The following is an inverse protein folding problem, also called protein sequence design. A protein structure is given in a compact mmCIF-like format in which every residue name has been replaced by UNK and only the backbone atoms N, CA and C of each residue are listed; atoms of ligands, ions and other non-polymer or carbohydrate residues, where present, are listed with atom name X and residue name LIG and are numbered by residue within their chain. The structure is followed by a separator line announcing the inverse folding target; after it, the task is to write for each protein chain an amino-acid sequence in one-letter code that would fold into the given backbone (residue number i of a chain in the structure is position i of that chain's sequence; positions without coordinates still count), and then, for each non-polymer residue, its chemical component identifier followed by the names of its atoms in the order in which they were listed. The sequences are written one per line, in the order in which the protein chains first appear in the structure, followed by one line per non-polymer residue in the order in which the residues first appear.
data_IF_634293996461
#
_entry.id   IF_634293996461
#
_cell.length_a   1.000
_cell.length_b   1.000
_cell.length_c   1.000
_cell.angle_alpha   90.00
_cell.angle_beta   90.00
_cell.angle_gamma   90.00
#
_symmetry.space_group_name_H-M   'P 1'
#
loop_
_entity.id
_entity.type
_entity.pdbx_description
1 polymer ?
#
# COMPACT_ATOMS: atom_id res chain seq x y z
N UNK A 1 5.43 -9.62 4.80
CA UNK A 1 4.38 -8.96 3.79
C UNK A 1 5.16 -10.39 2.98
N UNK A 2 3.90 -11.31 2.46
CA UNK A 2 4.35 -12.41 1.63
C UNK A 2 4.97 -12.65 0.52
N UNK A 3 5.08 -11.65 -0.70
CA UNK A 3 6.00 -11.20 -1.58
C UNK A 3 6.80 -11.60 -1.96
N UNK A 4 7.25 -9.88 -0.75
CA UNK A 4 8.76 -10.05 -0.37
C UNK A 4 9.44 -11.86 -0.05
N UNK A 5 8.67 -12.22 0.57
CA UNK A 5 9.28 -13.66 1.26
C UNK A 5 9.51 -13.85 0.54
N UNK A 6 8.48 -14.72 -0.32
CA UNK A 6 8.59 -15.37 -2.14
C UNK A 6 9.23 -15.18 -3.06
N UNK A 7 9.90 -13.80 -2.78
CA UNK A 7 10.50 -13.37 -4.00
C UNK A 7 11.95 -13.78 -3.72
N UNK A 8 12.45 -13.39 -1.97
CA UNK A 8 13.66 -13.91 -1.68
C UNK A 8 13.77 -15.23 -1.91
N UNK A 9 13.14 -16.15 -1.13
CA UNK A 9 13.12 -17.49 -1.62
C UNK A 9 13.40 -18.00 -2.54
N UNK A 10 13.10 -17.13 -3.66
CA UNK A 10 13.09 -17.46 -4.99
C UNK A 10 14.22 -16.74 -5.88
N UNK A 11 15.27 -16.34 -4.66
CA UNK A 11 16.63 -15.62 -5.00
C UNK A 11 16.66 -14.12 -5.84
N UNK A 12 15.27 -13.80 -6.13
CA UNK A 12 15.20 -12.30 -6.65
C UNK A 12 15.26 -11.49 -5.40
N UNK A 13 16.14 -10.53 -5.03
CA UNK A 13 16.23 -9.42 -3.99
C UNK A 13 14.50 -8.58 -4.40
N UNK A 14 14.89 -8.43 -3.42
CA UNK A 14 13.20 -7.72 -3.01
C UNK A 14 13.08 -6.84 -1.67
N UNK A 15 12.75 -6.13 -1.10
CA UNK A 15 12.30 -5.21 0.16
C UNK A 15 11.24 -4.44 0.03
N UNK A 16 11.10 -4.67 1.53
CA UNK A 16 9.61 -4.01 1.90
C UNK A 16 9.55 -2.64 1.30
N UNK A 17 8.51 -1.77 1.14
CA UNK A 17 8.23 -0.60 1.06
C UNK A 17 7.16 0.31 1.59
N UNK A 18 7.17 1.45 2.09
CA UNK A 18 5.77 2.19 2.79
C UNK A 18 5.60 3.38 2.36
N UNK A 19 4.40 3.31 2.40
CA UNK A 19 4.19 4.93 2.02
C UNK A 19 2.81 5.45 3.14
N UNK A 20 2.41 7.06 3.42
CA UNK A 20 1.74 7.42 4.09
C UNK A 20 0.58 7.71 2.76
N UNK A 21 -0.68 7.17 2.85
CA UNK A 21 -1.73 7.37 1.81
C UNK A 21 -3.29 7.69 3.15
N UNK A 22 -3.74 9.01 2.30
CA UNK A 22 -5.03 9.06 2.23
C UNK A 22 -5.92 8.01 1.83
N UNK A 23 -6.73 7.57 2.55
CA UNK A 23 -7.60 6.59 1.44
C UNK A 23 -9.20 7.01 1.44
N UNK A 24 -9.41 7.68 0.40
CA UNK A 24 -10.60 8.27 -0.11
C UNK A 24 -12.09 8.08 0.19
N UNK A 25 -11.97 6.71 -0.07
CA UNK A 25 -13.03 5.66 -0.48
C UNK A 25 -13.44 4.58 0.57
N UNK A 26 -12.57 4.96 1.69
CA UNK A 26 -12.85 4.30 3.25
C UNK A 26 -14.05 4.45 3.60
N UNK A 27 -14.81 3.23 4.07
CA UNK A 27 -16.44 3.48 4.93
C UNK A 27 -16.19 4.29 6.10
N UNK A 28 -17.38 5.47 6.03
CA UNK A 28 -17.41 6.23 7.08
C UNK A 28 -17.21 5.26 8.88
N UNK A 29 -17.67 4.18 8.43
CA UNK A 29 -17.74 3.49 9.94
C UNK A 29 -15.88 3.35 10.06
N UNK A 30 -15.26 2.77 9.04
CA UNK A 30 -13.88 2.50 9.16
C UNK A 30 -12.94 3.63 9.64
N UNK A 31 -13.22 4.86 9.05
CA UNK A 31 -12.85 6.04 9.46
C UNK A 31 -13.07 6.63 11.09
N UNK A 32 -14.54 6.61 11.07
CA UNK A 32 -14.60 6.74 12.34
C UNK A 32 -14.04 5.67 13.59
N UNK A 33 -13.92 4.64 13.55
CA UNK A 33 -13.39 3.40 14.06
C UNK A 33 -11.70 3.61 14.46
N UNK A 34 -11.00 4.23 13.12
CA UNK A 34 -9.95 4.37 13.13
C UNK A 34 -9.60 5.97 13.18
N UNK A 35 -10.74 7.03 13.26
CA UNK A 35 -10.29 8.40 13.38
C UNK A 35 -9.86 9.14 12.79
N UNK A 36 -9.31 8.57 11.90
CA UNK A 36 -8.89 9.05 10.38
C UNK A 36 -9.31 8.10 9.20
N UNK A 37 -8.80 8.77 7.60
CA UNK A 37 -9.19 7.92 6.16
C UNK A 37 -7.23 7.96 6.12
N UNK A 38 -6.43 8.23 6.62
CA UNK A 38 -4.48 8.50 6.69
C UNK A 38 -4.19 7.23 7.10
N UNK A 39 -3.52 5.99 6.23
CA UNK A 39 -3.36 4.93 6.54
C UNK A 39 -1.57 5.33 6.20
N UNK A 40 -0.78 5.29 7.98
CA UNK A 40 0.77 6.01 7.81
C UNK A 40 1.45 5.34 7.27
N UNK A 41 1.56 3.97 7.22
CA UNK A 41 2.23 3.35 6.63
C UNK A 41 1.51 1.53 5.93
N UNK A 42 1.33 2.07 4.99
CA UNK A 42 0.74 1.75 3.36
C UNK A 42 1.78 0.29 2.72
N UNK A 43 1.93 -0.85 3.23
CA UNK A 43 2.87 -1.15 2.71
C UNK A 43 3.09 -1.93 0.92
N UNK A 44 4.22 -1.74 0.32
CA UNK A 44 4.26 -2.56 -1.15
C UNK A 44 5.48 -3.19 -0.81
N UNK A 45 5.67 -4.28 -2.16
CA UNK A 45 7.16 -4.94 -2.70
C UNK A 45 7.40 -3.94 -3.46
N UNK A 46 8.84 -4.54 -3.21
CA UNK A 46 9.80 -3.85 -4.22
C UNK A 46 10.42 -5.09 -4.91
N UNK A 47 10.53 -6.17 -5.78
CA UNK A 47 11.32 -7.11 -6.16
C UNK A 47 12.63 -6.08 -7.21
N UNK A 48 13.49 -6.90 -7.34
CA UNK A 48 14.51 -6.30 -8.55
C UNK A 48 14.39 -6.90 -10.05
N UNK A 49 13.60 -6.86 -11.26
CA UNK A 49 13.31 -7.88 -11.79
C UNK A 49 14.05 -6.91 -13.05
N UNK A 50 14.61 -7.31 -14.32
CA UNK A 50 15.57 -6.73 -15.38
C UNK A 50 16.07 -5.43 -15.16
N UNK A 51 17.43 -5.70 -13.72
CA UNK A 51 17.90 -4.51 -13.58
C UNK A 51 17.19 -3.35 -13.32
N UNK A 52 15.91 -3.29 -12.77
CA UNK A 52 15.36 -2.29 -12.13
C UNK A 52 14.23 -2.91 -10.93
N UNK A 53 14.07 -1.88 -9.90
CA UNK A 53 12.92 -2.17 -8.93
C UNK A 53 12.01 -1.66 -9.29
N UNK A 54 10.91 -2.86 -9.36
CA UNK A 54 9.36 -2.85 -9.62
C UNK A 54 8.64 -2.60 -8.47
N UNK A 55 7.30 -1.71 -8.12
CA UNK A 55 6.76 -0.99 -6.92
C UNK A 55 5.93 -2.25 -7.00
N UNK A 56 5.00 -3.36 -6.24
CA UNK A 56 3.96 -3.81 -6.51
C UNK A 56 3.13 -3.49 -5.09
N UNK A 57 2.20 -2.90 -5.03
CA UNK A 57 1.34 -2.74 -4.42
C UNK A 57 0.15 -3.62 -3.88
N UNK A 58 -0.21 -4.62 -2.77
CA UNK A 58 -1.52 -5.21 -2.41
C UNK A 58 -2.19 -5.11 -3.78
N UNK A 59 -2.79 -6.64 -4.40
CA UNK A 59 -3.89 -6.31 -5.33
C UNK A 59 -5.26 -7.30 -4.86
N UNK A 60 -5.92 -6.24 -4.99
CA UNK A 60 -7.26 -7.13 -4.72
C UNK A 60 -8.57 -7.55 -6.04
N UNK A 61 -8.73 -8.83 -5.63
CA UNK A 61 -9.06 -9.53 -6.38
C UNK A 61 -10.43 -8.95 -7.21
N UNK A 62 -10.37 -9.25 -8.26
CA UNK A 62 -11.54 -8.81 -9.26
C UNK A 62 -13.06 -8.84 -8.62
N UNK A 63 -13.10 -9.67 -8.07
CA UNK A 63 -14.74 -9.43 -7.87
C UNK A 63 -15.23 -7.89 -6.44
N UNK A 64 -13.82 -7.88 -5.59
CA UNK A 64 -13.87 -6.92 -4.92
C UNK A 64 -13.76 -5.44 -5.21
N UNK A 65 -12.65 -5.86 -6.68
CA UNK A 65 -12.24 -4.33 -7.41
C UNK A 65 -13.91 -3.63 -7.82
N UNK A 66 -14.97 -4.93 -8.84
CA UNK A 66 -16.12 -4.70 -9.37
C UNK A 66 -16.94 -4.21 -8.18
N UNK A 67 -16.99 -4.70 -7.34
CA UNK A 67 -18.04 -4.00 -5.77
C UNK A 67 -17.33 -2.83 -5.49
N UNK A 68 -16.11 -2.77 -5.24
CA UNK A 68 -15.63 -1.09 -4.91
C UNK A 68 -15.33 0.02 -6.04
N UNK A 69 -15.69 0.12 -7.15
CA UNK A 69 -15.52 0.95 -8.42
C UNK A 69 -14.31 0.89 -8.47
N UNK A 70 -13.30 -0.09 -8.36
CA UNK A 70 -11.77 0.30 -8.44
C UNK A 70 -10.95 -0.18 -9.36
N UNK A 71 -10.01 0.17 -10.21
CA UNK A 71 -9.52 -0.40 -11.14
C UNK A 71 -8.63 -1.28 -10.90
N UNK A 72 -8.79 -2.63 -11.56
CA UNK A 72 -7.77 -3.98 -11.07
C UNK A 72 -6.63 -3.41 -11.21
N UNK A 73 -5.33 -3.64 -10.11
CA UNK A 73 -4.18 -3.47 -10.97
C UNK A 73 -3.21 -5.03 -10.94
N UNK A 74 -2.68 -4.88 -11.87
CA UNK A 74 -1.99 -5.91 -12.29
C UNK A 74 -0.42 -5.90 -12.40
N UNK A 75 -0.13 -6.70 -11.75
CA UNK A 75 1.70 -6.65 -12.02
C UNK A 75 2.27 -7.96 -12.88
N UNK A 76 2.96 -7.66 -13.99
CA UNK A 76 3.39 -7.90 -15.09
C UNK A 76 4.80 -7.79 -15.09
N UNK A 77 5.14 -7.65 -13.63
CA UNK A 77 6.78 -7.78 -13.83
C UNK A 77 7.59 -6.16 -14.34
N UNK A 78 7.03 -6.40 -15.09
CA UNK A 78 7.79 -4.94 -15.56
C UNK A 78 7.51 -3.47 -15.51
N UNK A 79 5.77 -2.98 -15.16
CA UNK A 79 5.18 -1.57 -14.94
C UNK A 79 4.81 -2.08 -13.44
N UNK A 80 5.34 -0.51 -12.56
CA UNK A 80 4.76 -0.45 -11.01
C UNK A 80 3.77 -0.60 -10.91
N UNK A 81 3.07 -1.59 -10.22
CA UNK A 81 2.29 -2.40 -9.55
C UNK A 81 1.32 -0.97 -8.50
N UNK A 82 0.88 -0.07 -9.12
CA UNK A 82 0.50 0.83 -7.87
C UNK A 82 -0.79 1.19 -7.77
N UNK A 83 -1.25 1.59 -6.40
CA UNK A 83 -2.66 1.95 -6.04
C UNK A 83 -3.45 2.82 -6.76
N UNK A 84 -4.39 2.87 -7.93
CA UNK A 84 -3.88 4.27 -8.77
C UNK A 84 -4.84 5.31 -7.96
N UNK A 85 -4.85 6.33 -8.27
CA UNK A 85 -4.90 7.75 -7.78
C UNK A 85 -6.64 7.82 -7.31
N UNK A 86 -7.61 7.27 -9.04
CA UNK A 86 -8.68 7.70 -8.97
C UNK A 86 -9.75 5.76 -9.19
N UNK A 87 -10.42 6.30 -8.35
CA UNK A 87 -11.58 4.95 -8.95
C UNK A 87 -12.41 5.25 -10.91
N UNK A 88 -13.23 4.28 -10.99
CA UNK A 88 -13.84 4.18 -12.40
C UNK A 88 -14.65 5.24 -12.60
N UNK A 89 -15.05 5.97 -11.65
CA UNK A 89 -16.01 6.97 -11.32
C UNK A 89 -15.47 8.58 -11.74
N UNK A 90 -13.83 8.49 -11.32
CA UNK A 90 -13.29 9.81 -11.54
C UNK A 90 -13.20 10.20 -9.54
N UNK A 91 -13.73 9.58 -9.18
CA UNK A 91 -12.94 9.63 -7.37
C UNK A 91 -12.13 9.97 -6.93
N UNK A 92 -11.79 10.31 -5.95
CA UNK A 92 -10.42 9.78 -5.62
C UNK A 92 -10.48 8.63 -4.44
N UNK A 93 -9.31 8.61 -4.75
CA UNK A 93 -8.98 6.96 -4.29
C UNK A 93 -8.30 7.18 -3.15
N UNK A 94 -6.54 6.72 -3.75
CA UNK A 94 -5.47 7.27 -2.78
C UNK A 94 -4.89 8.38 -2.99
N UNK A 95 -3.77 8.96 -2.39
CA UNK A 95 -3.15 9.67 -2.70
C UNK A 95 -1.65 9.27 -1.87
N UNK A 96 -0.05 9.26 -2.84
CA UNK A 96 0.98 9.02 -2.13
C UNK A 96 1.22 10.30 -1.44
N UNK A 97 1.05 10.47 -0.08
CA UNK A 97 1.57 12.11 -0.11
C UNK A 97 3.11 12.02 1.04
N UNK A 98 3.44 11.00 1.49
CA UNK A 98 4.96 10.46 1.91
C UNK A 98 5.71 9.40 1.70
N UNK A 99 6.52 9.19 1.28
CA UNK A 99 7.22 7.80 0.99
C UNK A 99 8.08 7.87 1.94
N UNK A 100 8.22 6.53 2.67
CA UNK A 100 8.61 6.35 4.16
C UNK A 100 10.18 5.62 3.55
N UNK A 101 10.12 5.63 2.21
CA UNK A 101 11.31 4.90 1.85
C UNK A 101 11.24 2.87 2.08
N UNK A 102 12.70 2.18 2.03
CA UNK A 102 12.36 1.37 1.95
C UNK A 102 13.31 0.51 2.94
N UNK A 103 12.58 -0.76 3.20
CA UNK A 103 13.30 -1.64 4.33
C UNK A 103 13.47 -3.36 3.99
N UNK A 104 14.87 -3.68 4.50
CA UNK A 104 15.06 -4.83 4.52
C UNK A 104 14.30 -5.82 5.68
N UNK A 105 13.79 -5.82 6.52
CA UNK A 105 13.01 -6.19 7.46
C UNK A 105 12.14 -5.29 7.97
N UNK A 106 10.81 -5.83 8.15
CA UNK A 106 9.59 -4.94 8.98
C UNK A 106 10.38 -4.30 9.89
N UNK A 107 9.98 -3.02 9.96
CA UNK A 107 10.19 -1.49 10.44
C UNK A 107 8.69 -1.72 11.80
N UNK A 108 8.64 -2.25 12.36
CA UNK A 108 7.33 -2.44 13.28
C UNK A 108 7.50 -1.64 14.65
N UNK A 109 8.64 -1.51 15.30
CA UNK A 109 8.38 -0.47 15.65
C UNK A 109 8.11 1.15 15.12
N UNK A 110 8.46 1.20 14.17
CA UNK A 110 8.22 2.49 13.43
C UNK A 110 6.35 2.54 12.98
N UNK A 111 5.91 1.51 12.22
CA UNK A 111 4.30 1.27 12.33
C UNK A 111 3.69 1.28 13.37
N UNK A 112 4.39 0.49 14.41
CA UNK A 112 3.62 0.68 15.72
C UNK A 112 3.54 2.38 15.96
N UNK A 113 4.60 2.92 16.37
CA UNK A 113 5.08 4.62 16.83
C UNK A 113 3.90 5.17 15.81
N UNK A 114 3.84 5.17 14.85
CA UNK A 114 2.93 6.19 13.68
C UNK A 114 1.77 6.11 13.69
N UNK A 115 0.78 4.50 13.72
CA UNK A 115 -0.23 4.18 13.93
C UNK A 115 -0.96 4.57 15.31
N UNK A 116 -0.16 4.63 16.41
CA UNK A 116 -0.47 4.78 17.65
C UNK A 116 -0.73 6.61 17.56
N UNK A 117 0.28 6.88 17.23
CA UNK A 117 -0.01 8.79 16.80
C UNK A 117 -0.62 8.99 16.73
N UNK A 118 -1.43 8.09 15.15
CA UNK A 118 -2.67 8.60 14.44
C UNK A 118 -4.11 8.72 15.48
N UNK A 119 -4.22 7.58 16.28
CA UNK A 119 -5.33 7.02 17.12
C UNK A 119 -5.37 7.99 18.41
N UNK A 120 -4.30 9.00 18.22
CA UNK A 120 -4.04 10.20 19.82
C UNK A 120 -3.91 11.58 19.04
N UNK A 121 -4.30 11.70 18.01
CA UNK A 121 -3.99 13.09 17.34
C UNK A 121 -5.74 14.02 16.93
N UNK A 122 -6.36 13.33 17.78
CA UNK A 122 -7.24 14.19 18.06
C UNK A 122 -8.11 13.70 19.84
N UNK A 123 -7.57 13.99 20.61
CA UNK A 123 -7.48 14.03 21.98
C UNK A 123 -7.66 15.73 22.37
#
# INVERSE_FOLDING_TARGET
MLFVALARAALIPAHLRFAEIPAHLTSPEIVEKRGSNIFPCHGSADPYIDDRWVKATPTHDLASCKKSGLPPIHFNGEDDALTPHRALDGRLNVEYVRDRGYFADLPLDEIRKVSLSWTYVRS
#
